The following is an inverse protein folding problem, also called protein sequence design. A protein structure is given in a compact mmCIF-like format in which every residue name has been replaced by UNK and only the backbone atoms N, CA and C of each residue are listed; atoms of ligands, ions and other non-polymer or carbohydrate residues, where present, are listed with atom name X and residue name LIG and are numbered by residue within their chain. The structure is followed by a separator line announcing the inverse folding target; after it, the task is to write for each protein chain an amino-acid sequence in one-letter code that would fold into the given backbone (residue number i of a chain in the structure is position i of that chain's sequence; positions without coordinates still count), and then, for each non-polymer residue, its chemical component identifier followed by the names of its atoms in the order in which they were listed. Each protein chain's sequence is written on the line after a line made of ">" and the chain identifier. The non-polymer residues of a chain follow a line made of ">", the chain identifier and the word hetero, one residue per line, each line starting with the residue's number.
data_IF_648512531380
#
_entry.id   IF_648512531380
#
_cell.length_a   1.000
_cell.length_b   1.000
_cell.length_c   1.000
_cell.angle_alpha   90.00
_cell.angle_beta   90.00
_cell.angle_gamma   90.00
#
_symmetry.space_group_name_H-M   'P 1'
#
loop_
_entity.id
_entity.type
_entity.pdbx_description
1 polymer ?
#
# COMPACT_ATOMS: atom_id res chain seq x y z
N UNK A 1 -20.79 8.82 -48.12
CA UNK A 1 -19.75 8.62 -46.65
C UNK A 1 -19.89 9.48 -45.52
N UNK A 2 -19.65 10.59 -45.05
CA UNK A 2 -20.02 11.44 -43.97
C UNK A 2 -20.79 10.82 -42.76
N UNK A 3 -22.15 9.58 -43.18
CA UNK A 3 -23.03 9.13 -42.33
C UNK A 3 -22.75 8.21 -41.98
N UNK A 4 -22.43 7.62 -43.12
CA UNK A 4 -21.14 6.06 -42.12
C UNK A 4 -20.37 6.36 -41.40
N UNK A 5 -19.08 7.76 -41.55
CA UNK A 5 -18.28 7.89 -40.72
C UNK A 5 -18.84 8.05 -39.15
N UNK A 6 -19.84 8.98 -39.21
CA UNK A 6 -20.64 9.43 -37.89
C UNK A 6 -21.12 8.52 -37.88
N UNK A 7 -22.07 6.99 -37.94
CA UNK A 7 -22.51 6.04 -37.28
C UNK A 7 -21.28 5.59 -36.39
N UNK A 8 -20.49 5.45 -37.49
CA UNK A 8 -18.88 4.73 -36.99
C UNK A 8 -18.51 5.21 -35.67
N UNK A 9 -18.44 6.32 -35.77
CA UNK A 9 -17.84 7.02 -34.34
C UNK A 9 -18.61 6.66 -33.22
N UNK A 10 -20.32 6.94 -33.30
CA UNK A 10 -21.20 6.56 -32.48
C UNK A 10 -20.98 5.35 -31.57
N UNK A 11 -20.54 4.25 -33.22
CA UNK A 11 -20.31 3.09 -32.52
C UNK A 11 -18.83 2.89 -31.45
N UNK A 12 -18.73 3.23 -31.71
CA UNK A 12 -16.81 3.46 -31.09
C UNK A 12 -17.36 4.11 -29.86
N UNK A 13 -17.76 5.49 -29.67
CA UNK A 13 -18.45 6.27 -28.22
C UNK A 13 -19.04 5.43 -27.28
N UNK A 14 -20.65 4.66 -28.32
CA UNK A 14 -20.99 3.48 -27.46
C UNK A 14 -20.15 2.49 -26.48
N UNK A 15 -19.57 2.09 -27.31
CA UNK A 15 -18.78 0.80 -26.47
C UNK A 15 -17.57 1.88 -25.69
N UNK A 16 -17.24 2.46 -25.93
CA UNK A 16 -16.36 2.71 -24.86
C UNK A 16 -16.96 3.61 -24.19
N UNK A 17 -17.93 4.17 -23.84
CA UNK A 17 -18.36 4.87 -22.76
C UNK A 17 -19.38 3.87 -21.92
N UNK A 18 -19.96 2.78 -22.13
CA UNK A 18 -19.71 1.91 -21.66
C UNK A 18 -18.58 0.68 -21.11
N UNK A 19 -18.17 0.76 -21.55
CA UNK A 19 -16.87 0.31 -20.76
C UNK A 19 -16.15 0.66 -19.56
N UNK A 20 -16.10 1.83 -19.17
CA UNK A 20 -16.34 2.71 -17.75
C UNK A 20 -16.98 2.17 -16.90
N UNK A 21 -18.53 2.07 -17.58
CA UNK A 21 -19.18 1.53 -16.13
C UNK A 21 -19.55 0.16 -16.22
N UNK A 22 -18.98 -0.77 -17.04
CA UNK A 22 -18.52 -2.35 -16.87
C UNK A 22 -17.45 -2.36 -15.94
N UNK A 23 -16.39 -1.30 -16.16
CA UNK A 23 -15.10 -1.80 -15.13
C UNK A 23 -15.45 -1.59 -13.60
N UNK A 24 -16.39 -0.23 -13.86
CA UNK A 24 -16.88 -0.25 -11.91
C UNK A 24 -17.47 -1.35 -11.43
N UNK A 25 -18.45 -2.09 -12.21
CA UNK A 25 -19.07 -2.80 -11.92
C UNK A 25 -18.93 -4.31 -12.02
N UNK A 26 -17.13 -4.63 -12.53
CA UNK A 26 -16.75 -5.90 -12.66
C UNK A 26 -16.41 -6.69 -11.14
N UNK A 27 -17.15 -7.40 -10.87
CA UNK A 27 -16.11 -8.38 -10.02
C UNK A 27 -14.70 -8.72 -10.73
N UNK A 28 -13.95 -8.65 -9.65
CA UNK A 28 -12.69 -8.90 -9.65
C UNK A 28 -12.06 -10.14 -9.63
N UNK A 29 -12.99 -10.92 -8.20
CA UNK A 29 -12.57 -12.02 -7.84
C UNK A 29 -12.55 -13.48 -8.86
N UNK A 30 -14.29 -12.74 -9.52
CA UNK A 30 -14.49 -14.21 -10.50
C UNK A 30 -13.70 -13.53 -11.88
N UNK A 31 -13.14 -12.39 -12.27
CA UNK A 31 -12.00 -12.19 -13.41
C UNK A 31 -10.96 -13.00 -13.14
N UNK A 32 -10.48 -13.09 -11.95
CA UNK A 32 -9.35 -13.37 -11.65
C UNK A 32 -8.93 -15.35 -11.46
N UNK A 33 -10.66 -15.64 -11.27
CA UNK A 33 -10.72 -16.91 -11.07
C UNK A 33 -10.53 -17.82 -12.80
N UNK A 34 -11.55 -16.79 -13.59
CA UNK A 34 -11.72 -17.05 -14.76
C UNK A 34 -10.27 -17.16 -15.59
N UNK A 35 -9.69 -16.09 -15.44
CA UNK A 35 -8.29 -16.30 -16.09
C UNK A 35 -6.96 -17.21 -16.14
N UNK A 36 -7.16 -17.60 -15.09
CA UNK A 36 -6.51 -18.82 -14.36
C UNK A 36 -7.20 -20.05 -14.25
N UNK A 37 -8.05 -20.45 -15.36
CA UNK A 37 -9.22 -21.66 -16.08
C UNK A 37 -8.84 -21.80 -17.06
N UNK A 38 -8.02 -20.35 -18.00
CA UNK A 38 -7.68 -20.49 -18.64
C UNK A 38 -8.59 -19.98 -19.95
N UNK A 39 -9.71 -19.18 -19.88
CA UNK A 39 -9.78 -18.20 -20.98
C UNK A 39 -9.09 -16.81 -21.68
N UNK A 40 -8.98 -17.10 -22.58
CA UNK A 40 -8.10 -16.10 -23.35
C UNK A 40 -8.57 -14.55 -23.29
N UNK A 41 -9.94 -14.66 -23.33
CA UNK A 41 -10.33 -13.64 -22.83
C UNK A 41 -10.44 -12.76 -21.91
N UNK A 42 -10.45 -13.57 -20.99
CA UNK A 42 -10.54 -13.69 -19.31
C UNK A 42 -9.14 -13.25 -18.92
N UNK A 43 -8.40 -13.58 -19.10
CA UNK A 43 -6.78 -13.27 -19.37
C UNK A 43 -6.01 -11.71 -19.76
N UNK A 44 -6.95 -11.27 -20.90
CA UNK A 44 -6.70 -9.91 -21.43
C UNK A 44 -7.24 -9.02 -20.79
N UNK A 45 -8.69 -9.19 -20.13
CA UNK A 45 -9.07 -8.47 -19.78
C UNK A 45 -8.30 -7.99 -18.30
N UNK A 46 -8.30 -9.22 -17.83
CA UNK A 46 -7.55 -9.53 -16.26
C UNK A 46 -6.12 -8.50 -16.10
N UNK A 47 -5.35 -8.53 -17.53
CA UNK A 47 -4.43 -7.33 -17.47
C UNK A 47 -4.23 -6.19 -17.74
N UNK A 48 -6.06 -5.56 -18.66
CA UNK A 48 -6.14 -4.10 -18.75
C UNK A 48 -6.79 -3.91 -17.39
N UNK A 49 -7.56 -4.65 -16.57
CA UNK A 49 -7.97 -4.18 -15.45
C UNK A 49 -7.04 -4.08 -14.33
N UNK A 50 -5.67 -4.87 -14.49
CA UNK A 50 -4.07 -4.17 -13.14
C UNK A 50 -3.98 -2.57 -13.56
N UNK A 51 -4.27 -2.15 -14.79
CA UNK A 51 -4.28 -0.63 -14.91
C UNK A 51 -4.89 0.09 -15.36
N UNK A 52 -6.22 0.46 -14.14
CA UNK A 52 -6.90 1.01 -14.35
C UNK A 52 -7.20 2.40 -14.81
N UNK A 53 -6.26 2.91 -13.92
CA UNK A 53 -6.15 4.45 -14.47
C UNK A 53 -5.67 5.00 -15.84
N UNK A 54 -4.80 3.55 -16.68
CA UNK A 54 -3.98 3.79 -17.88
C UNK A 54 -5.69 3.64 -18.49
N UNK A 55 -6.40 2.71 -18.37
CA UNK A 55 -8.04 2.34 -18.99
C UNK A 55 -8.98 3.38 -19.05
N UNK A 56 -9.10 4.13 -17.61
CA UNK A 56 -9.99 5.23 -17.99
C UNK A 56 -9.67 6.01 -18.80
N UNK A 57 -8.28 6.48 -18.86
CA UNK A 57 -8.13 7.80 -19.70
C UNK A 57 -7.87 7.43 -20.81
N UNK A 58 -7.47 6.27 -21.79
CA UNK A 58 -7.77 5.46 -22.84
C UNK A 58 -9.13 5.77 -23.22
N UNK A 59 -10.14 4.94 -22.36
CA UNK A 59 -11.63 5.80 -22.72
C UNK A 59 -12.21 6.65 -22.78
N UNK A 60 -11.81 7.79 -21.95
CA UNK A 60 -11.87 8.91 -22.05
C UNK A 60 -11.70 9.97 -23.03
N UNK A 61 -10.10 9.37 -23.33
CA UNK A 61 -9.77 10.08 -25.05
C UNK A 61 -10.50 9.67 -26.25
N UNK A 62 -10.50 8.46 -26.24
CA UNK A 62 -11.60 7.63 -27.22
C UNK A 62 -12.75 8.08 -27.40
N UNK A 63 -13.56 8.04 -26.23
CA UNK A 63 -14.61 8.58 -26.17
C UNK A 63 -14.75 10.17 -26.69
N UNK A 64 -14.18 11.08 -26.13
CA UNK A 64 -13.88 12.22 -26.61
C UNK A 64 -13.64 12.82 -27.83
N UNK A 65 -12.54 12.21 -28.58
CA UNK A 65 -12.53 12.25 -30.03
C UNK A 65 -13.43 11.92 -30.96
N UNK A 66 -14.03 10.64 -30.10
CA UNK A 66 -15.17 10.45 -31.73
C UNK A 66 -15.96 10.86 -31.24
N UNK A 67 -16.77 12.12 -30.42
CA UNK A 67 -17.89 12.73 -29.61
C UNK A 67 -17.35 13.97 -30.49
N UNK A 68 -15.97 14.46 -30.64
CA UNK A 68 -15.71 15.83 -31.26
C UNK A 68 -16.03 15.92 -32.64
N UNK A 69 -15.83 14.49 -33.25
CA UNK A 69 -15.14 14.04 -34.76
C UNK A 69 -17.43 14.28 -35.05
N UNK A 70 -17.86 13.49 -34.46
CA UNK A 70 -19.27 13.08 -34.44
C UNK A 70 -20.02 14.68 -34.48
N UNK A 71 -19.72 15.68 -33.99
CA UNK A 71 -20.59 16.83 -33.76
C UNK A 71 -19.59 18.08 -35.18
N UNK A 72 -18.79 17.66 -35.00
CA UNK A 72 -17.94 18.38 -36.48
C UNK A 72 -18.79 17.71 -37.56
N UNK A 73 -19.00 16.37 -37.53
CA UNK A 73 -19.94 16.27 -38.92
C UNK A 73 -21.30 17.02 -38.91
N UNK A 74 -22.26 16.17 -37.83
CA UNK A 74 -23.23 16.95 -38.08
C UNK A 74 -23.53 19.04 -37.99
N UNK A 75 -22.60 19.24 -37.51
CA UNK A 75 -22.00 20.53 -37.77
C UNK A 75 -21.75 21.44 -38.91
N UNK A 76 -21.08 20.45 -40.05
CA UNK A 76 -20.87 20.31 -41.26
C UNK A 76 -22.06 20.09 -42.28
N UNK A 77 -23.29 19.49 -41.82
CA UNK A 77 -24.22 19.51 -42.43
C UNK A 77 -25.31 20.36 -42.15
N UNK A 78 -25.39 20.73 -40.98
CA UNK A 78 -26.50 21.54 -40.43
C UNK A 78 -26.31 23.25 -40.61
N UNK A 79 -24.60 23.38 -40.48
CA UNK A 79 -24.32 24.83 -40.45
C UNK A 79 -24.91 25.01 -41.96
N UNK A 80 -24.76 24.80 -43.19
CA UNK A 80 -24.85 25.07 -44.55
C UNK A 80 -26.49 25.25 -44.88
N UNK A 81 -27.62 23.98 -44.23
CA UNK A 81 -28.41 23.86 -44.65
C UNK A 81 -29.52 24.76 -43.86
N UNK A 82 -28.89 25.32 -42.43
CA UNK A 82 -29.93 26.44 -41.60
C UNK A 82 -29.11 27.75 -41.82
N UNK A 83 -28.02 27.82 -41.79
CA UNK A 83 -27.97 28.97 -42.26
C UNK A 83 -27.48 29.52 -40.91
N UNK A 84 -28.02 30.85 -40.68
CA UNK A 84 -27.16 31.39 -39.47
C UNK A 84 -28.08 31.17 -37.69
N UNK A 85 -28.86 29.80 -38.10
CA UNK A 85 -29.31 28.92 -36.95
C UNK A 85 -28.88 27.53 -36.99
N UNK A 86 -27.60 27.38 -37.94
CA UNK A 86 -27.48 25.90 -38.26
C UNK A 86 -26.53 25.61 -37.01
N UNK A 87 -25.71 26.26 -35.97
CA UNK A 87 -25.06 25.80 -34.71
C UNK A 87 -25.88 25.76 -33.55
N UNK A 88 -27.33 26.21 -33.20
CA UNK A 88 -28.36 26.40 -32.55
C UNK A 88 -28.88 24.79 -33.53
N UNK A 89 -29.37 24.30 -34.58
CA UNK A 89 -29.69 23.69 -34.40
C UNK A 89 -28.92 21.92 -34.36
N UNK A 90 -27.49 22.45 -34.43
CA UNK A 90 -26.61 21.23 -34.62
C UNK A 90 -26.80 20.53 -32.68
N UNK A 91 -26.84 21.86 -31.85
CA UNK A 91 -26.67 21.99 -30.63
C UNK A 91 -27.86 21.00 -30.21
N UNK A 92 -29.24 21.44 -30.42
CA UNK A 92 -30.39 21.01 -30.18
C UNK A 92 -30.39 19.22 -30.35
N UNK A 93 -30.38 19.17 -31.15
CA UNK A 93 -30.08 17.75 -32.04
C UNK A 93 -29.31 16.52 -31.70
N UNK A 94 -27.97 17.16 -31.29
CA UNK A 94 -27.10 16.19 -31.28
C UNK A 94 -26.93 16.20 -29.40
N UNK A 95 -27.08 16.67 -28.53
CA UNK A 95 -27.19 17.15 -27.03
C UNK A 95 -28.39 15.36 -27.23
N UNK A 96 -29.66 15.28 -27.01
CA UNK A 96 -30.09 14.46 -26.65
C UNK A 96 -29.90 12.90 -27.41
N UNK A 97 -29.28 13.36 -29.12
CA UNK A 97 -28.78 11.96 -29.11
C UNK A 97 -27.46 11.15 -28.59
N UNK A 98 -26.41 12.29 -28.34
CA UNK A 98 -25.16 11.81 -27.55
C UNK A 98 -25.52 11.09 -25.98
N UNK A 99 -26.07 12.39 -25.59
CA UNK A 99 -27.11 11.62 -23.86
C UNK A 99 -27.41 10.37 -23.78
N UNK A 100 -28.59 9.85 -24.68
CA UNK A 100 -29.17 8.55 -24.77
C UNK A 100 -28.18 7.70 -25.41
N UNK A 101 -27.95 8.12 -26.71
CA UNK A 101 -27.43 6.54 -27.26
C UNK A 101 -25.74 6.75 -26.57
N UNK A 102 -24.71 7.34 -26.46
CA UNK A 102 -23.38 7.42 -26.28
C UNK A 102 -23.17 7.01 -25.06
N UNK A 103 -24.09 7.67 -23.75
CA UNK A 103 -24.18 7.84 -22.26
C UNK A 103 -24.87 6.68 -21.56
N UNK A 104 -26.19 7.00 -21.58
CA UNK A 104 -27.13 6.46 -20.92
C UNK A 104 -27.00 5.13 -21.16
N UNK A 105 -27.67 4.67 -22.88
CA UNK A 105 -27.80 3.17 -22.89
C UNK A 105 -26.51 2.46 -22.81
N UNK A 106 -25.37 2.63 -23.54
CA UNK A 106 -23.94 1.83 -23.30
C UNK A 106 -24.24 1.37 -21.33
N UNK A 107 -24.25 2.73 -20.97
CA UNK A 107 -23.61 2.35 -19.44
C UNK A 107 -24.99 1.53 -18.31
N UNK A 108 -25.86 1.75 -18.96
CA UNK A 108 -26.76 1.10 -18.47
C UNK A 108 -27.17 -0.85 -18.66
N UNK A 109 -26.45 -0.93 -19.96
CA UNK A 109 -26.34 -2.38 -20.63
C UNK A 109 -24.80 -2.93 -20.08
N UNK A 110 -23.60 -1.98 -20.07
CA UNK A 110 -22.59 -2.72 -19.61
C UNK A 110 -22.56 -3.29 -18.05
N UNK A 111 -23.78 -2.25 -17.39
CA UNK A 111 -23.83 -2.49 -16.01
C UNK A 111 -24.65 -3.84 -15.72
N UNK A 112 -25.47 -3.91 -16.57
CA UNK A 112 -26.02 -5.49 -16.30
C UNK A 112 -25.43 -6.63 -16.59
N UNK A 113 -24.66 -7.06 -17.70
CA UNK A 113 -23.93 -7.77 -18.07
C UNK A 113 -21.82 -7.08 -18.22
N UNK A 114 -21.37 -7.03 -16.94
CA UNK A 114 -20.06 -6.51 -17.67
C UNK A 114 -18.92 -7.55 -17.70
N UNK A 115 -18.92 -8.78 -17.78
CA UNK A 115 -17.74 -9.70 -17.99
C UNK A 115 -18.12 -9.85 -19.34
N UNK A 116 -19.62 -10.04 -19.92
CA UNK A 116 -19.29 -10.47 -21.06
C UNK A 116 -19.32 -9.39 -22.30
N UNK A 117 -19.89 -8.14 -21.76
CA UNK A 117 -19.41 -6.86 -22.65
C UNK A 117 -18.04 -6.78 -22.56
N UNK A 118 -17.40 -6.63 -21.68
CA UNK A 118 -15.78 -6.11 -21.59
C UNK A 118 -14.85 -7.43 -22.28
N UNK A 119 -15.33 -8.62 -21.74
CA UNK A 119 -14.50 -9.58 -22.81
C UNK A 119 -14.63 -9.58 -24.26
N UNK A 120 -15.75 -9.45 -25.07
CA UNK A 120 -15.96 -9.18 -26.05
C UNK A 120 -15.15 -7.92 -27.01
N UNK A 121 -15.02 -7.04 -26.57
CA UNK A 121 -14.38 -5.40 -26.78
C UNK A 121 -13.05 -5.60 -26.13
N UNK A 122 -12.19 -6.72 -25.33
CA UNK A 122 -11.22 -7.13 -24.78
C UNK A 122 -10.19 -6.66 -25.34
N UNK A 123 -10.14 -7.27 -26.76
CA UNK A 123 -8.74 -6.62 -27.51
C UNK A 123 -9.08 -5.73 -28.15
N UNK A 124 -9.92 -4.66 -28.58
CA UNK A 124 -10.41 -3.64 -29.24
C UNK A 124 -9.93 -2.61 -27.94
N UNK A 125 -9.74 -2.56 -26.62
CA UNK A 125 -9.50 -2.03 -25.56
C UNK A 125 -8.11 -2.24 -25.36
N UNK A 126 -7.03 -3.29 -25.88
CA UNK A 126 -5.89 -3.65 -25.81
C UNK A 126 -5.11 -2.37 -26.85
N UNK A 127 -5.62 -2.96 -27.93
CA UNK A 127 -5.41 -1.99 -29.61
C UNK A 127 -5.21 -0.69 -29.02
N UNK A 128 -6.36 -0.09 -28.81
CA UNK A 128 -6.75 1.40 -28.31
C UNK A 128 -5.58 1.99 -27.01
N UNK A 129 -5.52 1.05 -26.24
CA UNK A 129 -4.56 1.58 -24.82
C UNK A 129 -3.21 1.43 -25.30
N UNK A 130 -2.67 0.45 -26.41
CA UNK A 130 -1.72 0.41 -27.23
C UNK A 130 -1.46 1.88 -27.66
N UNK A 131 -2.18 2.12 -28.54
CA UNK A 131 -2.07 3.65 -29.40
C UNK A 131 -2.08 4.72 -28.42
N UNK A 132 -3.05 4.78 -27.49
CA UNK A 132 -2.61 5.92 -26.82
C UNK A 132 -1.48 5.78 -25.70
N UNK A 133 -1.03 5.09 -25.71
CA UNK A 133 0.20 5.09 -24.95
C UNK A 133 1.10 6.32 -25.08
N UNK A 134 2.07 6.35 -26.40
CA UNK A 134 2.49 7.64 -26.52
C UNK A 134 1.82 8.57 -26.10
N UNK A 135 0.27 9.30 -26.16
CA UNK A 135 0.08 10.21 -25.67
C UNK A 135 0.24 10.43 -23.70
N UNK A 136 -0.34 9.23 -23.46
CA UNK A 136 0.17 9.49 -21.56
C UNK A 136 1.24 9.79 -21.76
N UNK A 137 2.03 9.19 -21.63
CA UNK A 137 3.55 9.48 -21.86
C UNK A 137 4.10 10.77 -21.68
N UNK A 138 3.68 11.56 -22.53
CA UNK A 138 3.67 12.80 -22.72
C UNK A 138 2.72 13.72 -21.77
N UNK A 139 1.17 13.55 -21.29
CA UNK A 139 0.49 13.87 -20.08
C UNK A 139 1.50 13.84 -18.76
N UNK A 140 2.59 12.38 -18.86
CA UNK A 140 3.00 12.49 -17.30
C UNK A 140 4.50 12.68 -17.39
N UNK A 141 4.97 13.38 -18.40
CA UNK A 141 5.80 14.28 -18.67
C UNK A 141 5.78 15.47 -18.45
N UNK A 142 4.03 16.10 -18.73
CA UNK A 142 3.77 17.50 -18.70
C UNK A 142 3.41 17.74 -17.08
N UNK A 143 2.96 16.49 -16.49
CA UNK A 143 2.50 16.52 -15.00
C UNK A 143 3.67 16.66 -14.46
N UNK A 144 4.94 16.28 -14.09
CA UNK A 144 6.11 16.18 -13.39
C UNK A 144 7.29 17.81 -14.00
N UNK A 145 6.93 17.74 -15.02
CA UNK A 145 7.84 19.16 -15.72
C UNK A 145 7.08 20.39 -15.31
N UNK A 146 6.05 20.67 -15.35
CA UNK A 146 5.07 21.71 -15.91
C UNK A 146 4.42 21.68 -14.20
N UNK A 147 4.01 20.50 -13.88
CA UNK A 147 3.63 20.72 -12.49
C UNK A 147 3.99 20.87 -11.25
N UNK A 148 5.31 19.58 -11.64
CA UNK A 148 6.38 19.04 -10.23
C UNK A 148 5.56 18.21 -9.47
N UNK A 149 4.49 17.69 -10.19
CA UNK A 149 3.72 16.29 -9.43
C UNK A 149 4.38 15.19 -9.06
N UNK A 150 5.58 15.14 -8.05
CA UNK A 150 5.94 13.86 -8.06
C UNK A 150 4.79 12.74 -7.75
N UNK A 151 5.35 11.89 -8.55
CA UNK A 151 4.86 10.31 -8.65
C UNK A 151 4.62 9.57 -7.44
N UNK A 152 3.36 9.82 -6.25
CA UNK A 152 3.68 8.70 -4.59
C UNK A 152 3.75 8.06 -4.74
N UNK A 153 4.98 7.29 -3.78
CA UNK A 153 5.39 5.91 -3.87
C UNK A 153 4.12 4.90 -3.82
N UNK A 154 4.23 4.07 -4.41
CA UNK A 154 2.94 3.29 -4.73
C UNK A 154 2.06 2.35 -3.27
N UNK A 155 3.47 2.24 -2.50
CA UNK A 155 3.21 1.50 -1.50
C UNK A 155 3.20 2.90 0.06
N UNK A 156 3.60 3.89 -0.24
CA UNK A 156 2.77 5.05 0.37
C UNK A 156 1.12 5.04 0.24
N UNK A 157 0.88 5.06 -1.25
CA UNK A 157 -0.83 5.16 -1.50
C UNK A 157 -1.18 3.71 -1.03
N UNK A 158 -0.88 2.96 -1.49
CA UNK A 158 -1.78 1.77 -0.61
C UNK A 158 -2.12 1.74 0.53
N UNK A 159 -0.70 2.30 1.77
CA UNK A 159 -1.61 2.36 3.17
C UNK A 159 -2.12 3.53 3.07
N UNK A 160 -2.51 4.19 2.60
CA UNK A 160 -3.40 5.46 3.00
C UNK A 160 -4.88 5.11 2.49
N UNK A 161 -4.93 4.27 1.28
CA UNK A 161 -6.10 3.70 1.15
C UNK A 161 -6.41 2.93 1.88
N UNK A 162 -5.42 1.96 2.30
CA UNK A 162 -6.26 0.75 3.29
C UNK A 162 -6.94 1.49 4.66
N UNK A 163 -5.90 2.54 5.27
CA UNK A 163 -6.26 3.11 6.21
C UNK A 163 -7.77 4.32 6.41
N UNK A 164 -8.01 4.57 4.57
CA UNK A 164 -9.45 5.03 4.42
C UNK A 164 -10.50 4.61 4.27
N UNK A 165 -10.05 2.81 3.86
CA UNK A 165 -11.26 2.16 3.75
C UNK A 165 -11.56 1.93 5.13
N UNK A 166 -10.66 1.21 6.10
CA UNK A 166 -11.06 0.88 7.63
C UNK A 166 -11.25 2.24 8.44
N UNK A 167 -11.63 3.60 8.10
CA UNK A 167 -12.16 4.57 8.62
C UNK A 167 -13.48 4.40 8.42
N UNK A 168 -13.89 3.72 7.14
CA UNK A 168 -14.84 3.69 6.62
C UNK A 168 -15.93 3.15 7.24
N UNK A 169 -15.06 1.37 7.23
CA UNK A 169 -15.65 0.31 8.00
C UNK A 169 -16.19 0.70 9.51
N UNK A 170 -15.61 1.67 10.24
CA UNK A 170 -16.02 2.06 11.51
C UNK A 170 -16.68 2.89 11.74
N UNK A 171 -17.23 4.06 10.41
CA UNK A 171 -18.52 4.73 10.50
C UNK A 171 -19.86 3.97 10.64
N UNK A 172 -19.68 2.64 9.48
CA UNK A 172 -20.32 2.19 9.30
C UNK A 172 -21.10 1.21 10.58
N UNK A 173 -19.91 1.40 12.09
CA UNK A 173 -20.16 0.26 13.07
C UNK A 173 -19.69 -1.11 13.18
N UNK A 174 -19.36 -1.26 11.71
CA UNK A 174 -18.41 -2.71 11.41
C UNK A 174 -17.02 -3.10 11.90
N UNK A 175 -16.30 -2.00 12.82
CA UNK A 175 -15.10 -1.70 13.30
C UNK A 175 -14.92 -1.52 14.48
N UNK A 176 -15.01 -1.56 15.51
CA UNK A 176 -14.36 -1.08 16.75
C UNK A 176 -12.92 -0.07 16.29
N UNK A 177 -13.10 1.18 17.31
CA UNK A 177 -11.99 2.31 17.42
C UNK A 177 -10.65 1.31 17.72
N UNK A 178 -10.42 0.54 18.80
CA UNK A 178 -9.50 -0.10 18.89
C UNK A 178 -9.10 -0.65 17.81
N UNK A 179 -9.87 -1.57 16.80
CA UNK A 179 -9.39 -2.56 16.27
C UNK A 179 -8.84 -1.88 14.79
N UNK A 180 -9.41 -0.64 14.49
CA UNK A 180 -9.05 -0.04 13.54
C UNK A 180 -7.49 0.91 14.07
N UNK A 181 -7.23 1.02 15.47
CA UNK A 181 -6.48 1.39 15.65
C UNK A 181 -5.32 0.60 15.36
N UNK A 182 -5.25 -0.85 15.75
CA UNK A 182 -4.46 -2.04 15.53
C UNK A 182 -3.85 -2.46 14.92
N UNK A 183 -5.00 -2.06 13.41
CA UNK A 183 -4.86 -2.35 11.96
C UNK A 183 -4.06 -1.27 11.36
N UNK A 184 -4.56 -0.11 12.06
CA UNK A 184 -2.95 0.99 11.19
C UNK A 184 -1.76 0.95 11.92
N UNK A 185 -1.55 0.43 13.24
CA UNK A 185 -0.39 0.53 13.96
C UNK A 185 0.52 -1.07 13.58
N UNK A 186 -0.09 -1.78 12.93
CA UNK A 186 0.45 -2.83 12.22
C UNK A 186 0.70 -2.85 10.52
N UNK A 187 0.14 -1.94 9.64
CA UNK A 187 0.46 -1.42 8.58
C UNK A 187 1.96 0.00 9.20
N UNK A 188 1.88 0.89 9.65
CA UNK A 188 3.32 1.41 10.34
C UNK A 188 4.25 0.90 10.96
N UNK A 189 3.89 -0.39 11.27
CA UNK A 189 5.54 -0.95 12.14
C UNK A 189 6.29 -1.41 11.38
N UNK A 190 5.48 -1.73 9.89
CA UNK A 190 6.29 -2.14 8.70
C UNK A 190 7.39 -0.98 8.42
N UNK A 191 7.32 -0.16 8.60
CA UNK A 191 8.15 1.42 8.83
C UNK A 191 9.14 1.68 9.98
N UNK A 192 8.82 1.09 10.92
CA UNK A 192 9.60 1.41 11.94
C UNK A 192 11.03 0.59 12.11
N UNK A 193 11.69 1.43 12.89
CA UNK A 193 13.21 1.02 12.67
C UNK A 193 13.89 0.59 13.68
N UNK A 194 14.66 -0.11 14.37
CA UNK A 194 15.27 -0.19 15.61
C UNK A 194 15.39 0.82 16.42
N UNK A 195 16.48 1.63 15.70
CA UNK A 195 16.58 2.73 16.41
C UNK A 195 15.07 4.02 16.86
N UNK A 196 14.29 3.45 16.17
CA UNK A 196 13.29 4.25 16.58
C UNK A 196 12.28 3.83 18.52
N UNK A 197 12.68 2.50 18.72
CA UNK A 197 12.16 1.64 19.64
C UNK A 197 12.88 1.46 20.92
N UNK A 198 14.35 1.19 20.13
CA UNK A 198 15.67 0.94 21.15
C UNK A 198 15.97 1.94 22.59
N UNK A 199 16.43 1.58 23.56
CA UNK A 199 16.76 2.05 24.67
C UNK A 199 17.89 2.20 24.61
N UNK A 200 18.94 3.67 24.09
CA UNK A 200 19.89 4.30 24.19
C UNK A 200 20.57 3.72 25.57
N UNK A 201 21.83 3.65 25.12
CA UNK A 201 22.88 3.02 26.44
C UNK A 201 23.17 3.95 27.59
N UNK A 202 23.10 5.17 27.52
CA UNK A 202 22.99 5.85 28.50
C UNK A 202 21.73 5.64 29.47
N UNK A 203 20.81 5.36 29.20
CA UNK A 203 19.48 5.21 29.43
C UNK A 203 19.52 3.57 30.41
N UNK A 204 20.06 2.62 30.06
CA UNK A 204 19.79 1.26 30.18
C UNK A 204 20.76 0.80 31.43
N UNK A 205 19.59 0.48 32.24
CA UNK A 205 20.01 -0.42 33.81
C UNK A 205 21.21 -1.33 33.47
N UNK A 206 22.32 -1.37 34.31
CA UNK A 206 23.38 -2.07 33.69
C UNK A 206 23.96 -3.02 35.29
N UNK A 207 24.57 -3.70 34.95
CA UNK A 207 25.48 -4.92 36.33
C UNK A 207 26.62 -4.45 35.52
N UNK A 208 27.73 -4.43 36.82
CA UNK A 208 29.22 -4.48 36.15
C UNK A 208 29.57 -5.33 36.66
N UNK A 209 31.39 -5.77 35.12
CA UNK A 209 31.99 -7.09 35.59
C UNK A 209 32.38 -6.77 37.11
N UNK A 210 32.67 -8.17 37.38
CA UNK A 210 32.83 -8.28 38.83
C UNK A 210 31.94 -7.89 40.08
N UNK A 211 30.65 -7.82 39.97
CA UNK A 211 29.99 -7.74 40.87
C UNK A 211 29.57 -8.86 41.19
N UNK A 212 29.48 -9.11 43.10
CA UNK A 212 29.43 -10.19 43.32
C UNK A 212 27.99 -10.66 43.53
N UNK A 213 27.63 -11.84 43.22
CA UNK A 213 26.33 -12.75 43.03
C UNK A 213 25.47 -11.84 44.02
N UNK A 214 25.61 -11.71 45.39
CA UNK A 214 24.45 -10.96 46.42
C UNK A 214 23.75 -9.61 45.59
N UNK A 215 25.14 -8.82 45.49
CA UNK A 215 24.37 -7.55 44.91
C UNK A 215 24.00 -7.66 43.24
N UNK A 216 24.18 -8.56 42.82
CA UNK A 216 23.50 -8.34 41.38
C UNK A 216 21.69 -9.39 42.04
N UNK A 217 21.58 -10.16 42.93
CA UNK A 217 20.33 -10.36 43.36
C UNK A 217 19.73 -9.40 44.22
N UNK A 218 20.05 -8.53 44.76
CA UNK A 218 19.93 -7.22 45.39
C UNK A 218 19.18 -6.48 44.09
N UNK A 219 20.24 -5.98 43.16
CA UNK A 219 20.05 -5.30 41.43
C UNK A 219 18.57 -5.82 41.17
N UNK A 220 18.29 -7.53 40.53
CA UNK A 220 17.30 -7.81 40.45
C UNK A 220 16.03 -7.64 41.40
N UNK A 221 16.37 -7.66 42.26
CA UNK A 221 14.95 -7.61 43.14
C UNK A 221 14.82 -5.89 43.21
N UNK A 222 15.73 -4.88 43.22
CA UNK A 222 15.06 -3.29 43.28
C UNK A 222 14.62 -3.17 41.54
N UNK A 223 15.33 -3.87 40.78
CA UNK A 223 14.90 -3.30 39.40
C UNK A 223 12.99 -4.15 38.75
N UNK A 224 13.32 -5.17 39.09
CA UNK A 224 12.12 -5.61 38.50
C UNK A 224 12.43 -6.66 36.98
N UNK A 225 13.49 -6.74 36.60
CA UNK A 225 13.71 -6.87 35.16
C UNK A 225 14.56 -8.33 35.54
N UNK A 226 13.84 -9.18 34.48
CA UNK A 226 13.69 -11.04 34.56
C UNK A 226 15.67 -11.17 33.77
N UNK A 227 16.39 -9.97 33.40
CA UNK A 227 17.03 -10.13 32.62
C UNK A 227 17.82 -8.55 32.60
N UNK A 228 19.15 -8.34 33.07
CA UNK A 228 20.18 -7.02 32.69
C UNK A 228 20.98 -7.71 31.67
N UNK A 229 21.59 -6.02 30.95
CA UNK A 229 22.84 -6.06 30.50
C UNK A 229 23.95 -6.07 30.95
N UNK A 230 25.29 -6.76 31.35
CA UNK A 230 26.39 -6.76 31.78
C UNK A 230 27.17 -5.64 31.07
N UNK A 231 27.91 -4.70 31.75
CA UNK A 231 28.63 -3.52 31.29
C UNK A 231 30.48 -3.81 31.72
N UNK A 232 31.59 -3.46 30.85
CA UNK A 232 32.64 -3.27 31.38
C UNK A 232 32.50 -1.33 32.46
N UNK A 233 33.81 -1.79 32.81
CA UNK A 233 34.17 -0.47 33.52
C UNK A 233 34.52 0.87 32.45
N UNK A 234 34.44 0.38 31.36
CA UNK A 234 34.12 1.66 29.94
C UNK A 234 32.91 1.71 29.82
N UNK A 235 31.94 1.67 30.20
CA UNK A 235 30.86 1.27 30.15
C UNK A 235 30.07 0.35 28.45
N UNK A 236 30.87 -0.33 27.61
CA UNK A 236 31.00 -1.32 26.85
C UNK A 236 29.78 -2.51 27.24
N UNK A 237 28.60 -3.08 26.56
CA UNK A 237 27.65 -3.98 26.84
C UNK A 237 28.64 -4.97 26.58
N UNK A 238 28.91 -5.91 27.43
CA UNK A 238 29.47 -7.84 26.83
C UNK A 238 28.26 -8.69 26.65
N UNK A 239 27.22 -8.47 27.74
CA UNK A 239 26.16 -9.99 27.14
C UNK A 239 25.25 -9.11 28.02
N UNK A 240 24.74 -10.35 28.35
CA UNK A 240 23.08 -10.21 29.23
C UNK A 240 23.41 -11.38 30.62
N UNK A 241 22.95 -11.16 31.59
CA UNK A 241 22.50 -12.37 32.83
C UNK A 241 20.97 -12.12 33.35
N UNK A 242 20.56 -13.38 33.18
CA UNK A 242 19.24 -13.81 33.68
C UNK A 242 19.24 -14.30 34.77
N UNK A 243 18.21 -13.45 35.58
CA UNK A 243 17.85 -13.54 37.06
C UNK A 243 17.61 -15.34 37.28
N UNK A 244 17.19 -16.01 36.84
CA UNK A 244 16.55 -17.19 36.70
C UNK A 244 18.24 -18.24 36.80
N UNK A 245 18.98 -17.81 35.94
CA UNK A 245 20.19 -18.63 35.77
C UNK A 245 20.95 -18.29 37.23
N UNK A 246 21.19 -17.02 38.15
CA UNK A 246 21.33 -17.08 39.18
C UNK A 246 20.68 -17.55 39.98
N UNK A 247 19.78 -17.20 40.30
CA UNK A 247 18.75 -18.18 41.60
C UNK A 247 18.73 -19.32 41.85
N UNK A 248 18.68 -19.98 40.46
CA UNK A 248 18.67 -21.76 39.88
C UNK A 248 19.56 -22.20 40.33
N UNK A 249 21.25 -21.93 40.31
CA UNK A 249 22.36 -22.47 40.73
C UNK A 249 22.56 -22.74 42.24
N UNK A 250 22.72 -24.10 42.46
CA UNK A 250 23.06 -24.64 43.52
C UNK A 250 24.48 -24.50 43.84
N UNK A 251 25.33 -24.00 42.99
CA UNK A 251 26.72 -23.40 43.34
C UNK A 251 27.53 -22.29 43.11
N UNK A 252 26.60 -20.92 43.57
CA UNK A 252 26.59 -19.57 43.03
C UNK A 252 28.21 -19.21 42.91
N UNK A 253 28.10 -18.85 41.48
CA UNK A 253 29.55 -18.38 41.07
C UNK A 253 30.12 -17.06 41.94
N UNK A 254 31.25 -16.67 41.89
CA UNK A 254 31.38 -15.87 42.77
C UNK A 254 31.30 -14.58 42.40
N UNK A 255 30.86 -14.23 41.28
CA UNK A 255 30.44 -12.76 40.22
C UNK A 255 29.73 -13.14 39.51
N UNK A 256 29.11 -11.76 38.69
CA UNK A 256 27.80 -12.05 37.54
C UNK A 256 28.51 -12.49 36.42
N UNK A 257 29.96 -12.28 36.14
CA UNK A 257 31.07 -13.02 35.04
C UNK A 257 30.49 -14.39 34.67
N UNK A 258 30.21 -15.31 35.80
CA UNK A 258 29.65 -16.75 35.67
C UNK A 258 28.55 -16.70 35.29
N UNK A 259 27.99 -16.09 35.07
CA UNK A 259 26.21 -16.26 34.09
C UNK A 259 26.18 -15.41 33.04
N UNK A 260 27.28 -14.78 32.08
CA UNK A 260 27.41 -14.29 31.19
C UNK A 260 26.71 -15.01 29.62
N UNK A 261 25.89 -14.17 29.16
CA UNK A 261 25.29 -14.87 27.76
C UNK A 261 25.51 -14.12 26.95
N UNK A 262 25.87 -14.45 25.61
CA UNK A 262 26.41 -13.63 24.72
C UNK A 262 24.59 -12.81 24.14
N UNK A 263 24.57 -11.92 24.10
CA UNK A 263 23.41 -11.05 23.28
C UNK A 263 23.06 -11.12 21.72
N UNK A 264 22.21 -11.40 21.21
CA UNK A 264 21.96 -11.07 19.79
C UNK A 264 22.54 -9.52 19.42
N UNK A 265 23.08 -9.57 18.39
CA UNK A 265 23.38 -8.21 18.04
C UNK A 265 21.97 -7.98 16.50
N UNK A 266 21.70 -6.73 16.55
CA UNK A 266 20.86 -6.29 15.93
C UNK A 266 21.18 -4.73 15.39
N UNK A 267 20.83 -4.38 14.19
CA UNK A 267 21.23 -3.01 13.55
C UNK A 267 20.07 -1.79 13.85
N UNK A 268 21.14 -1.14 14.13
CA UNK A 268 19.76 0.23 14.08
C UNK A 268 18.87 0.83 13.22
N UNK A 269 19.56 0.19 11.75
CA UNK A 269 18.20 0.59 10.82
C UNK A 269 18.04 -0.80 10.15
N UNK A 270 17.71 -1.78 10.85
CA UNK A 270 17.16 -2.97 10.59
C UNK A 270 15.47 -2.58 11.24
N UNK A 271 14.24 -3.48 9.95
CA UNK A 271 13.44 -3.14 10.47
C UNK A 271 12.85 -3.38 11.76
N UNK A 272 12.07 -2.94 12.83
CA UNK A 272 11.93 -3.63 14.13
C UNK A 272 10.87 -4.94 13.58
N UNK A 273 10.15 -5.25 13.33
CA UNK A 273 9.96 -6.83 12.66
C UNK A 273 10.54 -7.55 12.67
N UNK A 274 12.15 -7.20 11.99
CA UNK A 274 13.17 -8.23 11.46
C UNK A 274 13.74 -8.96 12.88
N UNK A 275 14.04 -7.59 13.49
CA UNK A 275 15.29 -7.53 14.86
C UNK A 275 13.83 -8.35 16.09
N UNK A 276 12.56 -8.46 15.79
CA UNK A 276 11.74 -8.68 16.63
C UNK A 276 11.61 -10.78 16.15
N UNK A 277 11.33 -11.05 15.22
CA UNK A 277 11.63 -12.18 14.47
C UNK A 277 12.88 -13.25 14.70
N UNK A 278 14.25 -12.01 14.91
CA UNK A 278 15.06 -12.87 15.20
C UNK A 278 15.32 -12.85 16.71
N UNK A 279 14.91 -11.96 17.43
CA UNK A 279 14.88 -12.35 19.12
C UNK A 279 13.89 -12.87 19.63
N UNK A 280 13.00 -13.86 18.71
CA UNK A 280 11.80 -14.99 19.48
C UNK A 280 12.72 -15.41 18.85
N UNK A 281 13.35 -15.76 17.63
CA UNK A 281 13.78 -17.31 17.05
C UNK A 281 15.39 -17.54 17.90
N UNK A 282 15.84 -16.80 19.18
CA UNK A 282 17.07 -16.75 20.05
C UNK A 282 16.46 -17.15 20.91
N UNK A 283 15.47 -17.42 21.51
CA UNK A 283 14.71 -18.10 22.54
C UNK A 283 15.47 -18.82 23.15
N UNK A 284 15.70 -18.29 24.71
CA UNK A 284 15.23 -17.55 25.80
C UNK A 284 15.91 -15.88 25.90
N UNK A 285 16.61 -15.44 25.01
CA UNK A 285 17.12 -14.60 24.88
C UNK A 285 16.02 -13.42 24.56
N UNK A 286 16.08 -12.37 25.48
CA UNK A 286 14.73 -10.93 25.69
C UNK A 286 15.07 -9.81 25.52
N UNK A 287 16.38 -9.95 25.28
CA UNK A 287 17.34 -8.34 24.86
C UNK A 287 18.08 -8.76 23.88
N UNK A 288 18.19 -7.59 23.02
CA UNK A 288 19.50 -7.79 22.34
C UNK A 288 20.15 -6.81 21.70
N UNK A 289 21.45 -6.12 21.58
CA UNK A 289 22.43 -5.16 21.67
C UNK A 289 22.28 -4.59 20.35
N UNK A 290 22.29 -3.24 20.12
CA UNK A 290 22.20 -1.93 18.94
C UNK A 290 23.20 -1.70 18.66
N UNK A 291 23.76 -1.69 17.80
CA UNK A 291 24.83 -1.37 17.17
C UNK A 291 24.37 -0.82 15.99
N UNK A 292 25.56 0.43 15.49
CA UNK A 292 25.18 1.60 14.85
C UNK A 292 26.08 0.84 13.41
N UNK A 293 26.22 1.79 12.25
CA UNK A 293 27.10 1.48 10.83
C UNK A 293 28.61 1.45 11.29
N UNK A 294 29.21 1.38 12.70
CA UNK A 294 30.54 1.54 12.95
C UNK A 294 30.84 0.53 13.53
N UNK A 295 29.68 -0.74 14.02
CA UNK A 295 29.45 -1.88 14.84
C UNK A 295 29.97 -1.10 16.19
N UNK A 296 29.87 -0.45 16.61
CA UNK A 296 29.82 0.30 18.04
C UNK A 296 27.86 0.63 18.76
N UNK A 297 28.11 -0.24 19.92
CA UNK A 297 27.42 -0.37 20.97
C UNK A 297 26.58 0.96 21.02
N UNK A 298 25.17 1.26 20.79
CA UNK A 298 24.33 2.46 21.16
C UNK A 298 23.11 2.47 21.45
N UNK A 299 22.64 0.88 22.28
CA UNK A 299 21.68 0.80 23.37
C UNK A 299 21.59 -0.76 22.83
N UNK A 300 20.18 -0.94 24.02
CA UNK A 300 19.69 -2.55 23.85
C UNK A 300 18.25 -2.24 23.07
N UNK A 301 17.60 -3.58 22.87
CA UNK A 301 16.15 -3.60 22.80
C UNK A 301 15.76 -4.71 22.82
N UNK A 302 14.43 -4.34 23.69
CA UNK A 302 13.52 -5.62 23.96
C UNK A 302 12.67 -6.06 23.06
N UNK A 303 12.03 -7.13 23.11
CA UNK A 303 10.62 -8.11 22.84
C UNK A 303 9.41 -7.03 22.89
N UNK A 304 9.34 -6.57 24.21
CA UNK A 304 8.44 -5.51 24.79
C UNK A 304 8.92 -4.40 24.03
N UNK A 305 10.08 -3.49 24.24
CA UNK A 305 9.85 -2.73 22.95
C UNK A 305 9.81 -2.40 21.65
N UNK A 306 10.07 -3.94 20.80
CA UNK A 306 9.48 -4.04 19.42
C UNK A 306 8.61 -4.26 19.59
N UNK A 307 7.36 -4.11 20.10
CA UNK A 307 6.11 -4.85 20.21
C UNK A 307 5.20 -3.50 20.69
N UNK A 308 5.71 -2.38 21.56
CA UNK A 308 5.21 -1.19 21.58
C UNK A 308 4.51 -0.82 20.91
N UNK A 309 5.01 -0.75 19.63
CA UNK A 309 4.41 0.58 18.38
C UNK A 309 3.19 -0.04 17.79
N UNK A 310 2.82 -1.78 18.34
CA UNK A 310 1.92 -2.71 18.05
C UNK A 310 0.55 -2.70 19.12
N UNK A 311 1.00 -2.52 20.20
CA UNK A 311 0.34 -2.80 21.36
C UNK A 311 -0.19 -1.14 22.78
N UNK A 312 1.08 -0.38 22.22
CA UNK A 312 0.76 0.77 23.01
C UNK A 312 -0.94 1.57 22.31
N UNK A 313 -1.58 1.03 23.07
CA UNK A 313 -3.12 1.88 22.61
C UNK A 313 -3.76 2.01 23.93
N UNK A 314 -3.31 2.52 25.58
CA UNK A 314 -3.61 3.03 26.16
C UNK A 314 -2.48 3.22 27.29
N UNK A 315 -3.00 4.64 27.15
CA UNK A 315 -2.85 6.06 28.14
C UNK A 315 -4.43 5.31 28.89
#
# INVERSE_FOLDING_TARGET
>A
MTWLLFIVCLAVSFIFSGTEAGLLSLNRLRLRQLSRSGDAHAVRLWRLVQEPSRLFITVLCVTGLANIIAVLILAAWFVPAFKGWGYLCTIVVAFPIFLIVTEMLPKSFFRRFPYQALASIAVLLEIASLVLTPLMAVGSWCAVHIFRLKRPQEVFVAREDLKSVTRSIEKMGMLSSIERQMIHNVVDFRGVKVKDVMVKSDRVVTLKIGTPVEDVIKTFLQTRFDSLPLATDRGDIVGLVNAFDVILDNKPGENADAYLHRMLVVREDEPASMALHRLRAAFPQTLALVVDGEDRTIGVVGIEDLLGPLVNTVG
#
